data_IF_469855908131
#
_entry.id   IF_469855908131
#
_cell.length_a   1.000
_cell.length_b   1.000
_cell.length_c   1.000
_cell.angle_alpha   90.00
_cell.angle_beta   90.00
_cell.angle_gamma   90.00
#
_symmetry.space_group_name_H-M   'P 1'
#
loop_
_entity.id
_entity.type
_entity.pdbx_description
1 polymer ?
#
# COMPACT_ATOMS: atom_id res chain seq x y z
N UNK A 1 -24.43 28.50 7.84
CA UNK A 1 -24.15 26.94 8.81
C UNK A 1 -23.67 26.42 7.73
N UNK A 2 -22.53 25.96 7.38
CA UNK A 2 -21.14 25.74 6.37
C UNK A 2 -21.98 24.22 6.53
N UNK A 3 -21.79 23.57 5.24
CA UNK A 3 -22.10 21.69 5.80
C UNK A 3 -21.35 21.39 6.36
N UNK A 4 -21.66 20.13 6.84
CA UNK A 4 -20.64 19.11 7.40
C UNK A 4 -19.94 19.31 6.38
N UNK A 5 -18.37 19.13 7.11
CA UNK A 5 -17.10 19.60 6.03
C UNK A 5 -17.24 18.19 5.61
N UNK A 6 -17.17 17.40 4.63
CA UNK A 6 -16.82 16.19 4.26
C UNK A 6 -15.54 15.92 4.66
N UNK A 7 -14.79 14.75 5.15
CA UNK A 7 -13.47 15.04 5.24
C UNK A 7 -12.68 14.93 3.98
N UNK A 8 -11.80 15.98 3.67
CA UNK A 8 -10.77 15.53 2.80
C UNK A 8 -10.37 14.33 2.36
N UNK A 9 -10.50 14.12 0.47
CA UNK A 9 -9.44 12.76 0.61
C UNK A 9 -8.75 11.67 1.62
N UNK A 10 -7.76 12.87 1.66
CA UNK A 10 -6.28 12.32 2.51
C UNK A 10 -6.84 11.90 4.24
N UNK A 11 -7.68 12.51 4.43
CA UNK A 11 -8.02 12.15 5.68
C UNK A 11 -8.63 10.83 6.03
N UNK A 12 -9.98 10.43 4.89
CA UNK A 12 -10.42 9.77 4.30
C UNK A 12 -9.31 8.70 4.56
N UNK A 13 -8.44 8.62 3.73
CA UNK A 13 -7.49 8.05 3.34
C UNK A 13 -6.69 7.18 4.34
N UNK A 14 -6.11 8.34 5.08
CA UNK A 14 -5.89 7.89 6.95
C UNK A 14 -6.99 6.65 7.47
N UNK A 15 -7.87 7.92 7.65
CA UNK A 15 -8.78 6.42 8.33
C UNK A 15 -8.91 5.40 7.83
N UNK A 16 -9.21 4.99 6.62
CA UNK A 16 -9.15 3.16 5.98
C UNK A 16 -8.06 2.51 6.52
N UNK A 17 -6.84 3.06 6.53
CA UNK A 17 -5.35 3.20 6.79
C UNK A 17 -5.54 2.28 8.37
N UNK A 18 -5.99 3.42 9.10
CA UNK A 18 -6.24 3.59 10.38
C UNK A 18 -7.31 2.15 11.10
N UNK A 19 -8.38 2.21 10.55
CA UNK A 19 -9.49 0.88 10.68
C UNK A 19 -8.81 -0.57 10.26
N UNK A 20 -8.17 -0.04 9.18
CA UNK A 20 -7.44 -1.96 8.74
C UNK A 20 -6.45 -2.38 10.01
N UNK A 21 -5.36 -1.45 10.62
CA UNK A 21 -4.62 -1.31 11.35
C UNK A 21 -5.07 -1.99 12.57
N UNK A 22 -5.96 -1.41 12.86
CA UNK A 22 -7.21 -1.29 14.05
C UNK A 22 -7.87 -2.87 14.24
N UNK A 23 -7.77 -3.65 12.66
CA UNK A 23 -8.60 -4.93 12.63
C UNK A 23 -10.02 -4.89 12.08
N UNK A 24 -10.74 -3.32 12.28
CA UNK A 24 -12.22 -2.66 11.78
C UNK A 24 -12.09 -3.30 9.93
N UNK A 25 -11.75 -4.30 9.56
CA UNK A 25 -11.35 -4.55 8.05
C UNK A 25 -12.52 -4.75 7.56
N UNK A 26 -13.93 -4.58 7.64
CA UNK A 26 -15.10 -4.20 7.40
C UNK A 26 -15.29 -2.77 6.93
N UNK A 27 -14.80 -1.79 7.85
CA UNK A 27 -14.98 -0.30 7.88
C UNK A 27 -13.95 0.18 6.98
N UNK A 28 -12.93 -0.42 7.23
CA UNK A 28 -11.48 0.03 6.33
C UNK A 28 -11.77 -0.28 5.20
N UNK A 29 -12.47 -1.58 4.63
CA UNK A 29 -12.68 -1.63 3.31
C UNK A 29 -13.67 -1.17 2.32
N UNK A 30 -15.13 -0.52 3.33
CA UNK A 30 -15.65 0.32 2.95
C UNK A 30 -15.40 1.78 2.32
N UNK A 31 -14.35 2.77 2.81
CA UNK A 31 -13.77 3.90 3.06
C UNK A 31 -12.80 3.33 1.79
N UNK A 32 -12.05 2.48 1.90
CA UNK A 32 -11.03 2.25 0.97
C UNK A 32 -11.71 2.70 -0.64
N UNK A 33 -12.55 1.92 -1.17
CA UNK A 33 -13.73 1.25 -1.72
C UNK A 33 -14.61 2.45 -2.42
N UNK A 34 -15.12 3.35 -1.01
CA UNK A 34 -15.63 4.70 -1.82
C UNK A 34 -14.85 5.81 -2.28
N UNK A 35 -13.42 5.70 -2.04
CA UNK A 35 -11.87 6.22 -2.11
C UNK A 35 -11.92 5.93 -3.58
N UNK A 36 -11.38 4.76 -3.87
CA UNK A 36 -11.45 3.86 -5.07
C UNK A 36 -12.27 4.64 -5.85
N UNK A 37 -13.40 4.78 -5.96
CA UNK A 37 -14.60 4.67 -6.53
C UNK A 37 -14.76 6.18 -7.44
N UNK A 38 -14.32 7.42 -5.86
CA UNK A 38 -14.34 8.49 -6.31
C UNK A 38 -12.79 8.88 -7.51
N UNK A 39 -12.06 8.61 -7.41
CA UNK A 39 -10.86 9.14 -7.46
C UNK A 39 -10.30 7.15 -8.41
N UNK A 40 -10.60 7.33 -9.62
CA UNK A 40 -10.43 6.59 -10.26
C UNK A 40 -8.68 6.44 -10.82
N UNK A 41 -8.25 7.39 -10.56
CA UNK A 41 -6.53 7.80 -11.04
C UNK A 41 -5.85 7.72 -9.63
N UNK A 42 -6.85 7.38 -8.39
CA UNK A 42 -5.55 7.67 -7.66
C UNK A 42 -4.94 6.52 -7.20
N UNK A 43 -3.30 6.40 -7.19
CA UNK A 43 -2.87 5.35 -7.07
C UNK A 43 -2.81 4.70 -5.56
N UNK A 44 -2.78 5.77 -4.80
CA UNK A 44 -2.73 5.31 -2.87
C UNK A 44 -4.25 4.93 -3.02
N UNK A 45 -5.34 5.34 -3.28
CA UNK A 45 -6.90 5.00 -3.04
C UNK A 45 -6.97 3.35 -3.77
N UNK A 46 -6.47 3.52 -4.90
CA UNK A 46 -6.51 2.28 -5.29
C UNK A 46 -5.78 1.03 -4.54
N UNK A 47 -4.71 1.21 -4.27
CA UNK A 47 -3.67 0.58 -3.96
C UNK A 47 -3.83 0.11 -2.24
N UNK A 48 -4.38 0.89 -1.33
CA UNK A 48 -4.67 0.66 -0.09
C UNK A 48 -5.94 -0.08 0.09
N UNK A 49 -6.94 -0.24 -1.27
CA UNK A 49 -8.48 -0.83 -1.44
C UNK A 49 -7.49 -2.67 -1.74
N UNK A 50 -6.60 -2.20 -2.34
CA UNK A 50 -5.91 -3.90 -2.79
C UNK A 50 -5.41 -4.54 -1.62
N UNK A 51 -4.48 -3.42 -0.39
CA UNK A 51 -4.03 -4.07 0.24
C UNK A 51 -4.94 -4.75 1.30
N UNK A 52 -5.87 -3.73 1.57
CA UNK A 52 -6.95 -4.38 2.59
C UNK A 52 -7.60 -5.71 2.24
N UNK A 53 -8.17 -5.84 1.01
CA UNK A 53 -8.75 -6.88 0.01
C UNK A 53 -7.80 -7.91 -0.03
N UNK A 54 -6.47 -8.07 0.37
CA UNK A 54 -5.59 -8.86 0.13
C UNK A 54 -5.42 -9.82 1.58
N UNK A 55 -5.64 -8.51 2.87
CA UNK A 55 -5.52 -9.73 4.15
C UNK A 55 -7.35 -9.48 4.58
N UNK A 56 -8.21 -9.25 3.72
CA UNK A 56 -9.40 -9.78 4.12
C UNK A 56 -9.76 -11.13 3.38
N UNK A 57 -8.75 -11.66 2.55
CA UNK A 57 -8.81 -12.95 1.60
C UNK A 57 -9.67 -12.80 0.45
N UNK A 58 -10.13 -11.36 -0.17
CA UNK A 58 -10.28 -11.14 -1.27
C UNK A 58 -9.18 -11.18 -2.06
N UNK A 59 -9.09 -12.21 -2.50
CA UNK A 59 -8.04 -12.56 -3.94
C UNK A 59 -8.48 -11.75 -4.99
N UNK A 60 -9.49 -11.78 -5.38
CA UNK A 60 -10.04 -11.20 -6.58
C UNK A 60 -10.07 -9.63 -6.63
N UNK A 61 -10.40 -9.15 -5.87
CA UNK A 61 -9.72 -7.52 -5.92
C UNK A 61 -8.79 -7.48 -5.45
N UNK A 62 -7.73 -7.88 -4.98
CA UNK A 62 -6.40 -7.53 -4.58
C UNK A 62 -5.40 -8.02 -5.95
N UNK A 63 -5.83 -9.54 -6.85
CA UNK A 63 -5.51 -9.11 -8.43
C UNK A 63 -6.01 -8.02 -8.96
N UNK A 64 -7.22 -8.22 -8.79
CA UNK A 64 -7.46 -6.51 -10.09
C UNK A 64 -6.88 -5.41 -9.64
N UNK A 65 -6.83 -5.15 -8.33
CA UNK A 65 -5.96 -3.33 -8.38
C UNK A 65 -4.22 -4.01 -8.57
N UNK A 66 -3.46 -5.62 -8.55
CA UNK A 66 -2.43 -5.25 -8.81
C UNK A 66 -1.88 -5.61 -9.71
N UNK A 67 -3.34 -5.59 -11.01
CA UNK A 67 -3.05 -5.65 -12.27
C UNK A 67 -2.86 -4.31 -12.95
N UNK A 68 -3.95 -3.70 -12.33
CA UNK A 68 -4.10 -2.24 -12.18
C UNK A 68 -2.91 -1.26 -12.41
N UNK A 69 -2.30 -1.33 -11.36
CA UNK A 69 -1.12 -0.81 -10.51
C UNK A 69 0.03 -1.17 -11.52
N UNK A 70 0.16 -2.40 -11.84
CA UNK A 70 1.11 -2.83 -13.12
C UNK A 70 1.46 -2.52 -14.33
N UNK A 71 0.01 -1.58 -14.74
CA UNK A 71 -0.16 -0.87 -16.47
C UNK A 71 -0.10 0.75 -15.94
N UNK A 72 0.81 0.93 -14.95
CA UNK A 72 0.58 2.15 -14.80
C UNK A 72 2.05 2.77 -14.55
N UNK A 73 2.54 3.59 -15.25
CA UNK A 73 3.84 4.45 -15.13
C UNK A 73 4.27 4.92 -13.51
N UNK A 74 5.32 4.46 -13.42
CA UNK A 74 5.95 5.35 -12.47
C UNK A 74 5.59 6.14 -11.74
N UNK A 75 4.50 7.23 -11.90
CA UNK A 75 4.11 8.52 -11.81
C UNK A 75 4.24 8.99 -10.27
N UNK A 76 4.46 10.05 -9.96
CA UNK A 76 5.07 10.91 -8.95
C UNK A 76 3.90 10.48 -7.69
N UNK A 77 4.63 9.97 -6.71
CA UNK A 77 5.77 9.36 -6.41
C UNK A 77 6.80 8.42 -6.88
N UNK A 78 7.94 8.46 -7.19
CA UNK A 78 8.35 7.34 -8.01
C UNK A 78 8.25 6.25 -7.42
N UNK A 79 7.94 4.85 -8.10
CA UNK A 79 7.58 3.54 -7.81
C UNK A 79 6.62 3.68 -6.57
N UNK A 80 5.55 4.46 -6.48
CA UNK A 80 4.23 4.26 -5.91
C UNK A 80 3.37 3.10 -6.32
N UNK A 81 3.33 2.66 -7.10
CA UNK A 81 2.51 1.38 -7.79
C UNK A 81 3.23 0.24 -7.44
N UNK A 82 4.59 -0.10 -7.72
CA UNK A 82 5.26 -0.92 -7.45
C UNK A 82 5.43 -0.95 -5.46
N UNK A 83 5.49 -0.04 -5.05
CA UNK A 83 5.28 0.02 -3.48
C UNK A 83 3.65 -1.21 -3.11
N UNK A 84 2.60 -0.41 -3.40
CA UNK A 84 1.31 -1.01 -3.18
C UNK A 84 0.98 -2.71 -4.06
N UNK A 85 1.64 -2.64 -4.77
CA UNK A 85 1.91 -4.25 -5.58
C UNK A 85 2.81 -4.96 -4.37
N UNK A 86 3.94 -4.04 -4.05
CA UNK A 86 4.80 -4.89 -2.78
C UNK A 86 3.89 -5.92 -1.68
N UNK A 87 3.15 -5.02 -1.37
CA UNK A 87 2.44 -4.60 -0.35
C UNK A 87 1.29 -5.52 -0.36
N UNK A 88 0.66 -5.77 -1.48
CA UNK A 88 -0.24 -7.09 -1.54
C UNK A 88 0.19 -7.99 -1.95
N UNK A 89 1.62 -8.42 -2.66
CA UNK A 89 1.91 -9.42 -2.42
C UNK A 89 2.69 -9.88 -0.85
N UNK A 90 3.07 -8.98 -0.21
CA UNK A 90 3.12 -9.44 1.46
C UNK A 90 2.76 -9.70 2.07
N UNK A 91 1.00 -9.49 2.07
CA UNK A 91 -0.08 -9.76 3.01
C UNK A 91 -0.51 -11.27 2.36
N UNK A 92 -0.57 -11.35 0.78
CA UNK A 92 -1.15 -12.55 0.34
C UNK A 92 0.12 -13.92 0.76
N UNK A 93 1.24 -13.41 1.36
CA UNK A 93 2.26 -14.49 1.88
C UNK A 93 3.01 -14.69 0.83
N UNK A 94 3.27 -14.09 -0.64
CA UNK A 94 4.24 -14.30 -1.55
C UNK A 94 5.61 -13.12 -1.07
N UNK A 95 6.15 -13.94 -0.31
CA UNK A 95 7.08 -12.86 0.24
C UNK A 95 8.89 -12.98 -1.22
N UNK A 96 8.77 -13.70 -2.21
CA UNK A 96 9.19 -13.86 -3.15
C UNK A 96 8.99 -12.62 -4.10
N UNK A 97 8.04 -12.59 -4.39
CA UNK A 97 7.27 -11.65 -5.31
C UNK A 97 7.51 -10.03 -4.35
N UNK A 98 6.89 -9.35 -3.70
CA UNK A 98 7.20 -8.65 -2.31
C UNK A 98 8.71 -8.14 -2.49
N UNK A 99 9.61 -8.84 -2.30
CA UNK A 99 11.39 -8.41 -2.29
C UNK A 99 11.23 -8.21 -3.57
N UNK A 100 11.41 -8.91 -4.40
CA UNK A 100 11.56 -8.52 -5.94
C UNK A 100 10.86 -6.76 -5.99
N UNK A 101 9.84 -6.63 -6.43
CA UNK A 101 9.07 -5.77 -6.54
C UNK A 101 9.58 -4.13 -5.69
N UNK A 102 10.50 -4.56 -4.01
CA UNK A 102 10.91 -4.22 -3.61
C UNK A 102 12.14 -3.10 -3.98
N UNK A 103 12.65 -4.34 -4.49
CA UNK A 103 14.47 -4.18 -5.41
C UNK A 103 14.13 -3.21 -6.09
N UNK A 104 13.08 -3.31 -7.00
CA UNK A 104 12.97 -2.73 -8.18
C UNK A 104 12.20 -1.13 -8.17
N UNK A 105 12.21 -0.79 -7.08
CA UNK A 105 12.35 0.65 -6.38
C UNK A 105 13.58 1.78 -6.65
N UNK A 106 13.15 2.69 -7.29
CA UNK A 106 14.06 3.32 -7.40
C UNK A 106 15.15 4.10 -6.54
N UNK A 107 16.04 3.87 -6.07
CA UNK A 107 16.64 4.60 -4.88
C UNK A 107 16.88 6.23 -4.51
N UNK A 108 16.78 6.57 -3.58
CA UNK A 108 16.98 7.99 -3.32
C UNK A 108 15.52 8.73 -4.15
N UNK A 109 14.54 8.16 -4.61
CA UNK A 109 13.05 8.70 -4.64
C UNK A 109 12.16 9.38 -3.64
N UNK A 110 12.51 8.50 -2.30
CA UNK A 110 11.77 8.60 -1.08
C UNK A 110 12.59 8.67 -0.01
N UNK A 111 13.57 9.96 0.48
CA UNK A 111 14.62 9.82 1.37
C UNK A 111 14.61 9.52 2.88
N UNK A 112 12.94 10.09 3.20
CA UNK A 112 12.60 9.89 4.63
C UNK A 112 11.36 9.15 5.04
N UNK A 113 10.58 8.37 3.93
CA UNK A 113 9.71 8.06 3.68
C UNK A 113 10.34 6.05 4.01
N UNK A 114 11.25 6.03 3.03
CA UNK A 114 11.47 4.48 2.57
C UNK A 114 11.98 3.78 3.92
N UNK A 115 12.75 4.21 4.45
CA UNK A 115 13.47 3.69 5.76
C UNK A 115 12.21 4.03 7.19
N UNK A 116 11.93 4.73 7.80
CA UNK A 116 10.67 4.72 8.20
C UNK A 116 9.29 3.96 8.32
N UNK A 117 8.98 4.24 7.22
CA UNK A 117 7.78 3.49 6.68
C UNK A 117 7.83 1.76 6.29
N UNK A 118 9.15 1.71 5.75
CA UNK A 118 8.92 0.21 5.39
C UNK A 118 9.68 -0.86 6.86
N UNK A 119 10.15 -0.19 7.56
CA UNK A 119 10.25 -0.94 9.46
C UNK A 119 9.31 -1.12 9.98
N UNK A 120 8.09 0.03 9.92
CA UNK A 120 6.91 -0.13 10.17
C UNK A 120 5.51 -0.26 10.21
N UNK A 121 5.81 -0.84 8.40
CA UNK A 121 4.31 -0.96 7.56
C UNK A 121 4.21 -2.40 7.82
N UNK A 122 2.61 -2.84 8.51
CA UNK A 122 2.17 -3.85 8.62
C UNK A 122 2.46 -4.80 7.68
N UNK A 123 2.40 -4.51 6.08
CA UNK A 123 2.18 -5.49 5.34
C UNK A 123 3.31 -6.08 5.29
N UNK A 124 4.69 -5.89 5.96
CA UNK A 124 6.14 -6.33 5.80
C UNK A 124 6.36 -6.80 6.74
N UNK A 125 5.64 -7.31 8.00
CA UNK A 125 6.03 -7.56 9.30
C UNK A 125 6.10 -9.04 9.44
N UNK A 126 5.93 -9.79 8.15
CA UNK A 126 6.53 -10.99 7.76
C UNK A 126 7.39 -11.09 7.05
N UNK A 127 8.07 -9.66 6.43
CA UNK A 127 9.42 -10.02 5.96
C UNK A 127 10.68 -9.62 6.54
N UNK A 128 10.51 -9.50 8.37
CA UNK A 128 11.68 -8.65 8.81
C UNK A 128 12.61 -9.95 9.29
N UNK A 129 12.17 -10.94 8.98
CA UNK A 129 13.23 -12.07 9.45
C UNK A 129 13.88 -12.28 8.11
N UNK A 130 13.28 -11.97 6.87
CA UNK A 130 13.97 -12.20 5.82
C UNK A 130 15.66 -11.59 5.06
N UNK A 131 16.65 -12.15 4.76
CA UNK A 131 18.36 -11.52 4.44
C UNK A 131 17.99 -10.79 3.51
N UNK A 132 17.14 -10.41 2.93
CA UNK A 132 16.95 -9.82 1.62
C UNK A 132 16.55 -8.50 1.94
N UNK A 133 15.55 -8.61 3.28
CA UNK A 133 14.66 -7.76 3.63
C UNK A 133 15.62 -6.47 3.99
N UNK A 134 16.03 -7.63 5.20
CA UNK A 134 16.84 -6.73 6.51
C UNK A 134 18.21 -5.91 5.54
N UNK A 135 19.02 -6.39 3.69
CA UNK A 135 19.87 -5.83 3.26
C UNK A 135 19.36 -4.75 2.56
N UNK A 136 18.07 -4.81 2.03
CA UNK A 136 17.18 -3.74 1.35
C UNK A 136 16.58 -2.75 2.50
N UNK A 137 16.56 -2.82 3.44
CA UNK A 137 15.85 -1.56 4.57
C UNK A 137 17.60 -0.86 5.48
N UNK A 138 18.75 -1.50 5.30
CA UNK A 138 19.66 -1.21 5.75
C UNK A 138 20.00 0.60 5.12
N UNK A 139 20.77 0.90 5.88
CA UNK A 139 21.53 2.11 4.98
C UNK A 139 22.45 2.08 4.73
N UNK A 140 22.06 2.83 3.43
CA UNK A 140 23.67 2.78 2.27
C UNK A 140 24.15 3.89 2.59
N UNK A 141 25.84 4.09 2.85
CA UNK A 141 26.71 4.61 3.45
C UNK A 141 27.03 6.11 1.77
#
# INVERSE_FOLDING_TARGET
MPAPDAAAPEQRWLLARSLDLLGRRAEARAVAAELAAADTAGVEFAGTLGVIAAGAGDTATAARVDRWLAARPARHPAGLPSLYRARIAAVRGDRARALALLESLPHGGHPLVEILLFHSDPAFLRLHGEPRFQAFTRPRG
#
